data_IF_801874744994
#
_entry.id   IF_801874744994
#
_cell.length_a   1.000
_cell.length_b   1.000
_cell.length_c   1.000
_cell.angle_alpha   90.00
_cell.angle_beta   90.00
_cell.angle_gamma   90.00
#
_symmetry.space_group_name_H-M   'P 1'
#
loop_
_entity.id
_entity.type
_entity.pdbx_description
1 polymer ?
#
# COMPACT_ATOMS: atom_id res chain seq x y z
N UNK A 1 -5.62 -9.73 4.17
CA UNK A 1 -5.04 -8.82 3.99
C UNK A 1 -4.04 -8.06 5.02
N UNK A 2 -2.96 -7.83 4.53
CA UNK A 2 -1.86 -7.49 5.65
C UNK A 2 -2.40 -6.32 5.81
N UNK A 3 -3.55 -6.09 7.09
CA UNK A 3 -3.82 -4.51 7.67
C UNK A 3 -2.57 -4.44 9.07
N UNK A 4 -2.12 -3.49 9.43
CA UNK A 4 -2.00 -2.96 10.99
C UNK A 4 -2.95 -3.29 11.59
N UNK A 5 -2.61 -3.43 12.85
CA UNK A 5 -3.36 -2.81 13.87
C UNK A 5 -3.64 -1.42 13.67
N UNK A 6 -4.91 -0.84 13.61
CA UNK A 6 -5.02 0.17 12.76
C UNK A 6 -3.96 1.40 13.46
N UNK A 7 -4.36 1.06 15.01
CA UNK A 7 -3.41 2.13 16.03
C UNK A 7 -1.62 2.86 15.76
N UNK A 8 -1.22 1.81 15.28
CA UNK A 8 0.23 1.92 14.68
C UNK A 8 1.25 2.60 13.76
N UNK A 9 0.11 3.16 12.99
CA UNK A 9 -0.01 4.35 11.79
C UNK A 9 -0.54 5.58 11.70
N UNK A 10 -1.72 5.30 12.46
CA UNK A 10 -2.76 6.45 12.54
C UNK A 10 -1.85 7.98 13.12
N UNK A 11 -2.25 9.14 12.84
CA UNK A 11 -2.03 9.99 12.93
C UNK A 11 -3.09 11.44 12.22
N UNK A 12 -2.32 12.49 12.37
CA UNK A 12 -3.58 13.32 12.55
C UNK A 12 -3.78 13.64 10.78
N UNK A 13 -3.18 13.26 10.02
CA UNK A 13 -4.30 12.47 8.55
C UNK A 13 -4.89 11.33 8.21
N UNK A 14 -3.92 10.28 9.13
CA UNK A 14 -4.42 8.80 8.86
C UNK A 14 -5.30 8.26 9.64
N UNK A 15 -6.35 7.72 9.04
CA UNK A 15 -7.61 6.81 9.89
C UNK A 15 -7.81 6.07 9.40
N UNK A 16 -7.56 4.78 10.12
CA UNK A 16 -7.40 3.29 9.69
C UNK A 16 -7.07 2.49 8.61
N UNK A 17 -5.48 3.27 8.80
CA UNK A 17 -4.62 2.74 7.66
C UNK A 17 -5.10 3.33 6.30
N UNK A 18 -5.76 4.36 6.38
CA UNK A 18 -6.33 5.16 5.01
C UNK A 18 -5.51 6.68 5.14
N UNK A 19 -5.15 7.33 4.30
CA UNK A 19 -5.00 8.75 4.47
C UNK A 19 -5.91 9.43 4.29
N UNK A 20 -6.43 10.77 5.06
CA UNK A 20 -7.48 11.54 4.43
C UNK A 20 -6.90 12.71 4.24
N UNK A 21 -7.25 12.91 2.90
CA UNK A 21 -7.28 14.28 1.98
C UNK A 21 -8.09 15.38 2.19
N UNK A 22 -7.37 16.07 3.30
CA UNK A 22 -8.01 17.38 3.26
C UNK A 22 -7.58 19.00 3.39
N UNK A 23 -8.21 19.76 2.83
CA UNK A 23 -7.45 20.86 1.49
C UNK A 23 -6.38 21.79 2.43
N UNK A 24 -6.71 22.06 3.88
CA UNK A 24 -5.88 22.83 4.95
C UNK A 24 -5.42 21.96 6.02
N UNK A 25 -4.28 21.85 5.97
CA UNK A 25 -3.72 21.29 7.26
C UNK A 25 -3.63 22.57 8.38
N UNK A 26 -3.87 22.32 9.36
CA UNK A 26 -3.48 22.94 11.03
C UNK A 26 -2.20 23.19 10.91
N UNK A 27 -2.14 24.02 11.59
CA UNK A 27 -0.46 24.53 12.09
C UNK A 27 0.04 23.81 13.00
N UNK A 28 -0.92 23.14 14.03
CA UNK A 28 -0.55 22.31 14.82
C UNK A 28 -0.58 21.11 14.59
N UNK A 29 -0.40 20.87 13.28
CA UNK A 29 -0.12 19.64 12.13
C UNK A 29 1.40 19.61 11.68
N UNK A 30 2.12 20.21 11.39
CA UNK A 30 3.80 20.40 11.44
C UNK A 30 4.45 19.43 12.52
N UNK A 31 3.99 19.92 13.57
CA UNK A 31 5.12 19.18 14.92
C UNK A 31 4.53 18.20 15.46
N UNK A 32 3.26 17.66 15.17
CA UNK A 32 2.28 16.64 15.67
C UNK A 32 2.86 15.52 14.05
N UNK A 33 3.08 15.93 13.11
CA UNK A 33 3.79 14.63 12.16
C UNK A 33 5.13 14.59 11.72
N UNK A 34 5.86 15.42 12.72
CA UNK A 34 7.16 15.41 13.06
C UNK A 34 7.06 14.17 13.76
N UNK A 35 6.36 14.16 15.25
CA UNK A 35 6.07 13.30 16.30
C UNK A 35 6.06 11.82 15.23
N UNK A 36 5.24 11.89 15.01
CA UNK A 36 4.64 10.79 13.92
C UNK A 36 5.39 9.88 13.04
N UNK A 37 6.21 10.82 12.43
CA UNK A 37 7.68 10.38 11.42
C UNK A 37 8.93 9.66 12.59
N UNK A 38 8.64 10.44 13.23
CA UNK A 38 9.78 10.39 14.35
C UNK A 38 9.36 8.68 15.16
N UNK A 39 7.95 8.38 15.86
CA UNK A 39 7.03 7.13 16.12
C UNK A 39 7.57 6.07 14.90
N UNK A 40 6.49 6.35 14.07
CA UNK A 40 7.04 5.38 12.83
C UNK A 40 8.24 4.93 12.42
N UNK A 41 9.26 5.51 12.22
CA UNK A 41 10.35 5.35 12.02
C UNK A 41 11.14 4.61 13.34
N UNK A 42 10.82 4.72 14.30
CA UNK A 42 11.26 3.85 15.55
C UNK A 42 10.73 2.09 15.03
N UNK A 43 9.62 2.55 15.05
CA UNK A 43 8.41 1.36 14.34
C UNK A 43 9.37 0.36 13.50
N UNK A 44 9.73 1.06 12.32
CA UNK A 44 9.99 0.44 11.18
C UNK A 44 11.49 -0.14 11.77
N UNK A 45 12.67 0.86 12.16
CA UNK A 45 13.79 0.39 12.75
C UNK A 45 13.63 -1.15 13.25
N UNK A 46 12.92 -1.17 14.64
CA UNK A 46 12.63 -2.56 15.20
C UNK A 46 12.01 -3.95 13.99
N UNK A 47 11.07 -3.36 13.39
CA UNK A 47 10.85 -4.56 12.56
C UNK A 47 11.89 -5.01 11.01
N UNK A 48 13.00 -3.74 11.09
CA UNK A 48 13.79 -4.05 9.94
C UNK A 48 15.09 -5.51 10.55
N UNK A 49 15.23 -4.70 11.99
CA UNK A 49 16.24 -5.56 13.08
C UNK A 49 15.64 -6.75 13.12
N UNK A 50 14.62 -7.26 13.42
CA UNK A 50 13.45 -8.52 13.46
C UNK A 50 13.75 -9.34 12.43
N UNK A 51 13.44 -8.69 11.57
CA UNK A 51 13.79 -8.77 9.77
C UNK A 51 15.33 -9.42 9.47
N UNK A 52 16.07 -8.83 10.07
CA UNK A 52 17.38 -9.09 9.50
C UNK A 52 17.94 -10.31 10.91
N UNK A 53 17.43 -10.26 11.99
CA UNK A 53 17.70 -11.66 12.93
C UNK A 53 16.82 -12.69 12.45
N UNK A 54 15.29 -12.49 12.04
CA UNK A 54 15.05 -14.15 10.94
C UNK A 54 15.52 -14.75 10.11
N UNK A 55 16.45 -13.84 8.94
CA UNK A 55 17.43 -13.80 8.31
C UNK A 55 18.52 -14.80 8.29
N UNK A 56 19.00 -14.49 9.76
CA UNK A 56 20.32 -15.09 9.91
C UNK A 56 19.94 -16.59 10.54
N UNK A 57 19.36 -16.62 11.39
CA UNK A 57 18.66 -17.82 11.42
C UNK A 57 17.66 -18.74 10.35
N UNK A 58 16.95 -18.40 9.52
CA UNK A 58 16.83 -18.49 8.35
C UNK A 58 18.25 -19.59 7.85
N UNK A 59 19.19 -18.71 7.12
CA UNK A 59 20.21 -18.84 6.65
C UNK A 59 21.08 -20.71 7.41
N UNK A 60 21.34 -20.01 8.76
CA UNK A 60 21.90 -20.94 9.73
C UNK A 60 21.16 -22.47 9.70
N UNK A 61 20.01 -22.26 9.67
CA UNK A 61 18.78 -23.66 9.41
C UNK A 61 18.95 -24.01 8.23
N UNK A 62 19.10 -23.32 7.16
CA UNK A 62 18.81 -24.03 5.88
C UNK A 62 20.08 -24.67 5.31
N UNK A 63 21.18 -23.89 5.90
CA UNK A 63 22.52 -24.82 5.84
C UNK A 63 22.52 -25.96 6.45
N UNK A 64 22.09 -26.09 7.79
CA UNK A 64 22.21 -27.43 8.48
C UNK A 64 21.03 -28.53 7.95
N UNK A 65 19.56 -27.94 7.07
CA UNK A 65 18.66 -28.77 6.63
C UNK A 65 19.66 -29.58 5.33
N UNK A 66 20.33 -28.82 4.66
CA UNK A 66 20.87 -29.13 3.25
C UNK A 66 21.83 -30.45 4.09
N UNK A 67 22.37 -30.59 4.84
CA UNK A 67 23.26 -31.25 5.53
C UNK A 67 22.86 -32.32 6.07
N UNK A 68 21.60 -32.55 6.17
CA UNK A 68 20.72 -33.93 6.66
C UNK A 68 20.31 -34.60 5.81
N UNK A 69 19.88 -36.26 6.35
CA UNK A 69 19.81 -37.29 5.56
C UNK A 69 18.83 -37.18 5.51
N UNK A 70 18.40 -37.45 3.78
CA UNK A 70 16.87 -37.65 3.57
C UNK A 70 15.78 -38.12 4.60
N UNK A 71 16.15 -39.07 4.87
CA UNK A 71 15.22 -40.13 5.56
C UNK A 71 15.48 -39.74 7.10
N UNK A 72 16.01 -39.06 7.64
CA UNK A 72 15.93 -38.35 9.12
C UNK A 72 14.46 -38.00 9.19
N UNK A 73 14.13 -38.35 10.44
CA UNK A 73 12.64 -37.59 11.16
C UNK A 73 12.75 -36.54 11.23
N UNK A 74 13.86 -35.52 12.26
CA UNK A 74 14.56 -34.20 12.29
C UNK A 74 14.30 -33.45 11.43
N UNK A 75 14.32 -33.96 9.45
CA UNK A 75 14.44 -33.67 8.59
C UNK A 75 13.26 -32.82 8.54
N UNK A 76 12.09 -33.50 8.64
CA UNK A 76 10.87 -33.22 8.70
C UNK A 76 10.34 -31.87 9.41
N UNK A 77 10.88 -32.48 11.24
CA UNK A 77 10.52 -30.93 12.01
C UNK A 77 11.47 -29.64 11.34
N UNK A 78 12.55 -29.65 11.04
CA UNK A 78 13.59 -28.77 10.21
C UNK A 78 12.47 -28.05 9.07
N UNK A 79 12.09 -28.91 8.06
CA UNK A 79 11.17 -28.08 6.87
C UNK A 79 10.00 -27.59 7.49
N UNK A 80 9.22 -27.72 8.41
CA UNK A 80 8.90 -27.15 9.29
C UNK A 80 8.82 -25.56 9.86
N UNK A 81 10.40 -26.06 10.60
CA UNK A 81 10.95 -24.07 11.49
C UNK A 81 11.18 -23.66 9.89
N UNK A 82 11.89 -24.17 8.90
CA UNK A 82 11.81 -23.08 7.83
C UNK A 82 10.58 -22.27 7.41
N UNK A 83 9.68 -23.16 6.98
CA UNK A 83 8.86 -22.34 6.70
C UNK A 83 7.90 -21.25 7.41
N UNK A 84 8.31 -21.69 8.75
CA UNK A 84 7.76 -21.06 9.75
C UNK A 84 8.09 -19.76 9.57
N UNK A 85 9.76 -19.54 9.85
CA UNK A 85 10.75 -18.93 9.46
C UNK A 85 10.47 -17.64 8.47
N UNK A 86 10.27 -18.44 7.24
CA UNK A 86 10.19 -17.88 5.89
C UNK A 86 8.71 -16.97 6.01
N UNK A 87 7.67 -17.54 6.35
CA UNK A 87 6.31 -16.93 6.72
C UNK A 87 6.99 -15.71 7.98
N UNK A 88 7.20 -16.01 8.45
CA UNK A 88 7.66 -14.92 9.46
C UNK A 88 8.04 -13.45 8.58
N UNK A 89 9.76 -13.88 7.87
CA UNK A 89 10.61 -12.98 7.64
C UNK A 89 9.61 -12.13 6.28
N UNK A 90 8.68 -13.06 5.08
CA UNK A 90 7.34 -12.18 4.35
C UNK A 90 6.70 -11.26 4.91
N UNK A 91 5.79 -11.49 6.29
CA UNK A 91 5.32 -10.46 7.03
C UNK A 91 6.24 -9.44 7.72
N UNK A 92 7.22 -9.87 8.62
CA UNK A 92 8.13 -8.57 8.81
C UNK A 92 8.60 -7.46 7.72
N UNK A 93 8.82 -8.26 6.36
CA UNK A 93 9.11 -7.20 5.10
C UNK A 93 7.98 -6.67 4.96
N UNK A 94 6.83 -7.53 4.38
CA UNK A 94 5.49 -6.52 3.76
C UNK A 94 5.44 -5.28 5.29
N UNK A 95 5.29 -5.56 6.50
CA UNK A 95 5.31 -4.23 7.51
C UNK A 95 6.25 -3.25 7.34
N UNK A 96 7.60 -3.71 7.14
CA UNK A 96 8.63 -2.83 6.81
C UNK A 96 8.38 -1.59 5.87
N UNK A 97 8.25 -2.35 4.76
CA UNK A 97 7.62 -1.88 3.26
C UNK A 97 6.65 -0.93 4.03
N UNK A 98 5.45 -1.58 4.18
CA UNK A 98 4.59 -0.23 4.31
C UNK A 98 4.70 0.53 5.35
N UNK A 99 5.47 0.47 6.38
CA UNK A 99 6.04 1.70 7.36
C UNK A 99 6.57 2.40 6.64
N UNK A 100 7.52 1.94 5.59
CA UNK A 100 8.18 2.91 4.61
C UNK A 100 7.80 3.85 3.67
N UNK A 101 6.52 3.18 3.66
CA UNK A 101 5.48 4.06 2.23
C UNK A 101 4.73 5.31 2.98
N UNK A 102 4.34 4.73 4.44
CA UNK A 102 3.93 5.84 5.14
C UNK A 102 4.72 7.06 5.49
N UNK A 103 5.79 6.61 5.63
CA UNK A 103 7.15 7.59 5.99
C UNK A 103 7.37 8.80 5.43
N UNK A 104 7.26 7.93 3.85
CA UNK A 104 7.48 8.58 2.70
C UNK A 104 6.41 9.63 2.22
N UNK A 105 5.25 9.20 2.90
CA UNK A 105 3.98 10.34 2.58
C UNK A 105 4.04 11.20 3.50
N UNK A 106 4.20 10.35 4.97
CA UNK A 106 4.52 11.77 5.97
C UNK A 106 5.70 12.73 5.75
N UNK A 107 6.31 12.90 5.37
CA UNK A 107 7.70 13.02 5.16
C UNK A 107 7.61 14.28 3.87
N UNK A 108 6.69 13.82 2.41
CA UNK A 108 6.05 14.67 1.25
C UNK A 108 5.03 15.55 2.02
N UNK A 109 4.09 15.57 3.16
CA UNK A 109 2.95 16.04 3.79
C UNK A 109 4.27 17.36 4.64
N UNK A 110 4.88 16.96 5.27
CA UNK A 110 5.83 17.93 5.91
C UNK A 110 6.73 18.82 4.98
N UNK A 111 7.13 18.61 3.65
CA UNK A 111 7.16 19.52 2.97
C UNK A 111 6.21 20.20 2.23
N UNK A 112 5.44 19.71 1.98
CA UNK A 112 3.97 20.69 1.45
C UNK A 112 3.81 21.62 2.48
N UNK A 113 3.79 21.29 3.73
CA UNK A 113 3.31 22.03 4.84
C UNK A 113 4.34 23.08 4.61
N UNK A 114 5.72 22.49 5.05
CA UNK A 114 7.06 23.95 4.81
C UNK A 114 6.96 24.74 3.54
N UNK A 115 6.43 24.26 2.47
CA UNK A 115 6.11 25.05 1.10
C UNK A 115 5.05 26.26 1.63
N UNK A 116 3.94 26.03 1.99
CA UNK A 116 3.03 26.61 2.37
C UNK A 116 3.37 27.73 3.45
N UNK A 117 3.78 27.13 4.72
CA UNK A 117 4.20 28.26 5.88
C UNK A 117 5.34 28.98 5.05
N UNK A 118 5.81 28.90 4.17
CA UNK A 118 6.84 29.66 3.89
C UNK A 118 6.38 31.04 2.70
N UNK A 119 4.75 30.82 2.46
CA UNK A 119 4.26 31.77 1.82
C UNK A 119 4.32 31.71 0.05
N UNK A 120 4.59 30.35 -0.52
CA UNK A 120 5.23 30.07 -1.74
C UNK A 120 4.09 29.81 -2.50
N UNK A 121 3.79 30.84 -3.54
CA UNK A 121 2.42 30.78 -4.57
C UNK A 121 2.63 29.79 -5.42
N UNK A 122 3.69 29.02 -5.84
CA UNK A 122 3.89 28.12 -6.95
C UNK A 122 3.54 26.81 -6.29
N UNK A 123 2.69 25.96 -6.91
CA UNK A 123 2.32 24.70 -6.76
C UNK A 123 3.53 23.76 -5.95
N UNK A 124 3.26 23.28 -4.96
CA UNK A 124 4.34 22.35 -4.25
C UNK A 124 4.61 21.33 -5.52
N UNK A 125 5.67 21.26 -5.66
CA UNK A 125 6.03 20.18 -6.53
C UNK A 125 6.68 18.64 -6.07
N UNK A 126 6.86 17.35 -6.36
CA UNK A 126 7.73 16.50 -5.23
C UNK A 126 9.13 16.40 -5.90
N UNK A 127 10.07 16.14 -5.20
CA UNK A 127 10.94 15.59 -5.27
C UNK A 127 11.10 15.19 -7.08
N UNK A 128 12.52 15.18 -7.49
CA UNK A 128 13.03 14.13 -8.59
C UNK A 128 12.57 12.86 -7.92
N UNK A 129 12.28 12.01 -8.74
CA UNK A 129 12.30 10.61 -7.66
C UNK A 129 13.36 10.02 -7.62
N UNK A 130 13.95 9.08 -6.93
CA UNK A 130 15.11 8.46 -6.68
C UNK A 130 15.41 8.27 -8.67
N UNK A 131 16.69 8.04 -9.20
CA UNK A 131 16.86 7.73 -10.46
C UNK A 131 16.73 5.95 -9.84
N UNK A 132 15.75 5.14 -10.60
CA UNK A 132 15.56 4.31 -10.52
C UNK A 132 16.13 3.52 -12.30
N UNK A 133 16.89 4.22 -12.84
CA UNK A 133 17.57 3.48 -13.76
C UNK A 133 16.05 3.83 -15.26
N UNK A 134 15.65 4.67 -14.74
CA UNK A 134 13.95 4.52 -15.80
C UNK A 134 14.39 5.31 -17.20
N UNK A 135 14.57 4.90 -18.48
CA UNK A 135 14.20 5.47 -19.28
C UNK A 135 13.68 7.00 -19.60
N UNK A 136 13.99 7.89 -19.94
CA UNK A 136 12.82 8.91 -20.59
C UNK A 136 11.62 8.52 -21.21
N UNK A 137 10.39 8.82 -20.82
CA UNK A 137 9.06 8.04 -21.33
C UNK A 137 8.81 6.82 -20.95
N UNK A 138 9.31 6.31 -19.81
CA UNK A 138 9.31 4.93 -19.63
C UNK A 138 7.27 4.57 -19.21
N UNK A 139 6.85 5.04 -19.02
CA UNK A 139 5.96 5.87 -18.54
C UNK A 139 4.72 5.13 -20.05
N UNK A 140 5.64 5.75 -20.89
CA UNK A 140 4.56 5.33 -22.42
C UNK A 140 4.80 3.91 -22.97
N UNK A 141 5.63 2.96 -22.42
CA UNK A 141 6.04 1.73 -22.92
C UNK A 141 5.45 0.87 -21.27
N UNK A 142 5.24 1.35 -20.08
CA UNK A 142 4.88 0.33 -18.97
C UNK A 142 3.35 0.10 -18.97
N UNK A 143 3.18 -1.26 -19.16
CA UNK A 143 2.05 -2.11 -18.51
C UNK A 143 1.68 -2.07 -16.96
N UNK A 144 0.54 -1.42 -16.24
CA UNK A 144 0.41 -1.02 -15.07
C UNK A 144 -0.54 -1.87 -14.85
N UNK A 145 -0.30 -3.24 -15.28
CA UNK A 145 -0.67 -4.94 -15.29
C UNK A 145 -1.16 -5.12 -13.96
N UNK A 146 -0.08 -5.05 -12.91
CA UNK A 146 -0.86 -5.43 -11.17
C UNK A 146 -1.07 -4.55 -10.75
N UNK A 147 -1.23 -2.74 -11.02
CA UNK A 147 -2.12 -2.34 -10.17
C UNK A 147 -3.42 -2.17 -10.95
N UNK A 148 -4.01 -2.55 -12.21
CA UNK A 148 -5.19 -2.67 -13.07
C UNK A 148 -5.74 -3.78 -12.40
N UNK A 149 -5.04 -4.86 -12.55
CA UNK A 149 -5.79 -6.03 -11.75
C UNK A 149 -6.32 -5.63 -10.26
N UNK A 150 -5.70 -5.36 -9.36
CA UNK A 150 -5.98 -4.96 -7.99
C UNK A 150 -6.93 -4.13 -8.10
N UNK A 151 -7.17 -3.10 -8.71
CA UNK A 151 -7.80 -1.96 -9.04
C UNK A 151 -8.99 -2.62 -9.28
N UNK A 152 -9.53 -3.64 -10.52
CA UNK A 152 -10.10 -4.22 -11.37
C UNK A 152 -11.12 -5.30 -9.63
N UNK A 153 -10.37 -6.45 -8.82
CA UNK A 153 -10.35 -6.50 -8.17
C UNK A 153 -11.40 -5.84 -7.21
N UNK A 154 -10.79 -4.67 -6.60
CA UNK A 154 -11.42 -4.01 -5.82
C UNK A 154 -12.52 -3.40 -6.22
N UNK A 155 -12.89 -2.92 -7.45
CA UNK A 155 -13.99 -2.27 -8.54
C UNK A 155 -15.26 -3.12 -7.98
N UNK A 156 -14.90 -4.05 -8.87
CA UNK A 156 -16.23 -5.47 -8.33
C UNK A 156 -16.33 -6.02 -7.06
N UNK A 157 -15.50 -5.96 -5.71
CA UNK A 157 -15.58 -6.47 -4.66
C UNK A 157 -17.07 -4.82 -4.26
N UNK A 158 -16.49 -3.81 -4.30
CA UNK A 158 -17.29 -2.69 -3.76
C UNK A 158 -18.59 -2.45 -4.42
N UNK A 159 -18.34 -2.80 -5.82
CA UNK A 159 -19.76 -2.96 -6.77
C UNK A 159 -20.59 -4.05 -6.23
N UNK A 160 -20.16 -4.68 -5.77
CA UNK A 160 -21.03 -6.05 -5.20
C UNK A 160 -21.49 -5.63 -3.76
N UNK A 161 -21.24 -5.25 -3.05
CA UNK A 161 -21.31 -4.83 -1.79
C UNK A 161 -21.97 -4.04 -1.71
N UNK A 162 -21.83 -2.59 -2.82
CA UNK A 162 -22.59 -1.38 -2.74
C UNK A 162 -24.42 -2.24 -3.42
N UNK A 163 -24.19 -3.00 -4.09
CA UNK A 163 -25.40 -3.52 -4.40
C UNK A 163 -26.16 -4.48 -3.59
N UNK A 164 -25.06 -5.13 -2.92
CA UNK A 164 -26.11 -5.97 -1.55
C UNK A 164 -26.63 -4.95 -0.38
N UNK A 165 -25.76 -3.62 -0.15
CA UNK A 165 -26.38 -2.33 0.69
C UNK A 165 -27.77 -2.40 0.16
N UNK A 166 -27.79 -1.48 -0.99
CA UNK A 166 -28.85 -0.77 -1.80
C UNK A 166 -30.10 -1.88 -2.03
N UNK A 167 -29.85 -3.05 -2.09
CA UNK A 167 -31.20 -4.17 -1.78
C UNK A 167 -31.49 -4.03 -0.56
N UNK A 168 -30.84 -4.74 0.73
CA UNK A 168 -30.98 -4.33 1.96
C UNK A 168 -31.92 -3.50 2.47
N UNK A 169 -31.44 -2.01 2.06
CA UNK A 169 -32.44 -0.75 1.80
C UNK A 169 -33.29 -0.64 1.63
N UNK A 170 -33.60 -1.49 0.51
CA UNK A 170 -34.83 -1.64 -0.15
C UNK A 170 -35.95 -2.87 0.90
N UNK A 171 -35.59 -3.30 1.10
CA UNK A 171 -35.72 -4.44 1.89
C UNK A 171 -36.45 -4.49 3.55
N UNK A 172 -35.66 -2.86 3.88
CA UNK A 172 -35.35 -2.26 5.73
C UNK A 172 -35.53 -3.81 5.88
N UNK A 173 -34.16 -4.15 5.77
CA UNK A 173 -33.53 -5.37 6.45
C UNK A 173 -32.54 -5.23 8.14
N UNK A 174 -33.36 -6.01 8.66
CA UNK A 174 -32.87 -5.90 9.93
C UNK A 174 -31.18 -6.04 10.00
N UNK A 175 -30.35 -6.26 9.18
CA UNK A 175 -28.93 -6.57 9.28
C UNK A 175 -28.44 -5.19 8.82
N UNK A 176 -29.15 -4.64 8.37
CA UNK A 176 -28.22 -2.66 8.61
C UNK A 176 -27.98 -2.43 9.46
N UNK A 177 -29.02 -2.53 10.50
CA UNK A 177 -28.89 -2.10 12.19
C UNK A 177 -27.32 -2.38 12.70
N UNK A 178 -26.69 -3.62 12.53
CA UNK A 178 -25.55 -4.13 12.46
C UNK A 178 -24.20 -3.54 11.43
N UNK A 179 -24.49 -2.88 11.01
CA UNK A 179 -23.38 -1.99 10.08
C UNK A 179 -23.70 -0.15 10.27
N UNK A 180 -23.06 0.29 10.77
CA UNK A 180 -23.14 1.27 11.39
C UNK A 180 -23.02 2.60 10.10
N UNK A 181 -24.44 2.42 9.34
CA UNK A 181 -25.08 3.01 8.23
C UNK A 181 -25.25 4.45 8.50
N UNK A 182 -24.51 5.67 8.63
CA UNK A 182 -24.68 6.92 8.71
C UNK A 182 -25.41 6.91 7.25
N UNK A 183 -26.40 8.17 7.13
CA UNK A 183 -26.82 8.80 5.98
C UNK A 183 -25.90 9.20 4.55
N UNK A 184 -24.89 9.11 5.17
CA UNK A 184 -23.31 9.27 4.63
C UNK A 184 -22.56 8.14 3.44
N UNK A 185 -22.76 7.25 4.02
CA UNK A 185 -22.20 5.42 3.76
C UNK A 185 -22.11 5.29 2.26
N UNK A 186 -23.38 5.51 1.83
CA UNK A 186 -24.30 4.98 0.73
C UNK A 186 -23.27 6.02 -0.35
N UNK A 187 -23.77 7.36 0.02
CA UNK A 187 -23.32 8.44 -1.25
C UNK A 187 -21.69 8.03 -0.95
N UNK A 188 -20.81 8.08 0.24
CA UNK A 188 -19.92 7.77 0.01
C UNK A 188 -19.03 6.65 -1.03
N UNK A 189 -19.82 5.70 -0.42
CA UNK A 189 -19.60 4.68 -1.39
C UNK A 189 -19.43 4.63 -2.57
N UNK A 190 -20.53 5.41 -3.19
CA UNK A 190 -20.76 5.23 -4.62
C UNK A 190 -20.12 6.43 -5.38
N UNK A 191 -19.01 7.38 -4.61
CA UNK A 191 -18.35 8.20 -4.69
C UNK A 191 -16.95 7.76 -4.85
N UNK A 192 -16.88 6.41 -4.09
CA UNK A 192 -15.60 6.03 -4.17
C UNK A 192 -15.55 4.83 -5.35
N UNK A 193 -16.53 4.59 -5.51
CA UNK A 193 -17.15 3.37 -6.68
C UNK A 193 -16.52 4.30 -8.00
N UNK A 194 -17.01 5.47 -8.03
CA UNK A 194 -16.88 6.17 -9.41
C UNK A 194 -15.15 6.58 -9.61
N UNK A 195 -14.93 6.97 -8.14
CA UNK A 195 -13.15 7.16 -8.33
C UNK A 195 -12.73 6.18 -8.77
N UNK A 196 -12.93 4.91 -8.66
CA UNK A 196 -11.75 3.61 -8.81
C UNK A 196 -12.26 3.70 -10.17
N UNK A 197 -13.77 3.50 -10.77
CA UNK A 197 -13.52 3.10 -12.12
C UNK A 197 -12.86 3.82 -13.13
N UNK A 198 -12.94 5.98 -13.00
CA UNK A 198 -12.29 6.62 -13.57
C UNK A 198 -10.75 6.36 -13.91
N UNK A 199 -10.02 5.62 -12.50
CA UNK A 199 -8.53 5.47 -12.46
C UNK A 199 -8.57 4.20 -12.98
N UNK A 200 -9.64 3.14 -12.79
CA UNK A 200 -9.13 1.87 -13.66
C UNK A 200 -9.40 2.15 -15.35
N UNK A 201 -10.43 3.37 -15.85
CA UNK A 201 -9.78 3.72 -17.10
C UNK A 201 -9.18 3.86 -17.60
N UNK A 202 -8.42 5.06 -16.69
CA UNK A 202 -7.26 5.52 -16.83
C UNK A 202 -6.01 4.90 -17.14
N UNK A 203 -5.85 3.46 -16.62
CA UNK A 203 -5.08 2.56 -16.29
C UNK A 203 -4.78 1.33 -17.47
N UNK A 204 -5.97 1.10 -17.79
CA UNK A 204 -6.48 0.14 -18.74
C UNK A 204 -6.21 1.36 -20.62
N UNK A 205 -6.27 2.66 -20.47
CA UNK A 205 -6.01 3.21 -21.13
C UNK A 205 -4.70 3.09 -21.89
N UNK A 206 -3.84 3.17 -20.30
CA UNK A 206 -2.38 3.16 -20.84
C UNK A 206 -1.69 1.36 -21.01
N UNK A 207 -2.33 0.55 -20.53
CA UNK A 207 -1.81 -0.82 -20.87
C UNK A 207 -1.78 -0.81 -22.46
N UNK A 208 -3.09 -0.35 -23.31
CA UNK A 208 -3.62 -0.63 -24.47
C UNK A 208 -2.35 -0.03 -25.17
N UNK A 209 -2.16 1.50 -24.51
CA UNK A 209 -0.95 2.19 -25.74
C UNK A 209 0.51 1.93 -25.65
N UNK A 210 0.43 0.88 -23.98
CA UNK A 210 2.01 0.64 -24.26
C UNK A 210 2.41 -0.72 -25.14
N UNK A 211 0.97 -1.73 -25.26
CA UNK A 211 1.00 -2.66 -26.25
C UNK A 211 0.78 -1.94 -27.47
N UNK A 212 0.27 -1.05 -27.79
CA UNK A 212 0.69 -0.98 -29.14
C UNK A 212 1.84 -0.16 -29.90
N UNK A 213 2.56 0.38 -28.22
CA UNK A 213 3.73 1.02 -28.76
C UNK A 213 5.15 -0.25 -29.24
N UNK A 214 4.29 -1.32 -27.88
CA UNK A 214 5.45 -2.39 -27.93
C UNK A 214 5.46 -3.56 -28.95
N UNK A 215 4.26 -3.27 -30.30
CA UNK A 215 4.07 -3.78 -31.22
C UNK A 215 4.67 -3.05 -32.53
N UNK A 216 4.66 -1.88 -32.23
CA UNK A 216 5.54 -1.23 -33.14
C UNK A 216 7.12 -1.52 -33.72
N UNK A 217 7.58 -2.10 -34.52
CA UNK A 217 8.99 -2.42 -34.76
C UNK A 217 9.71 -1.00 -34.89
N UNK A 218 10.68 -1.35 -33.77
CA UNK A 218 11.92 0.38 -33.41
C UNK A 218 12.45 0.63 -34.72
N UNK A 219 11.71 1.48 -35.71
CA UNK A 219 12.80 1.72 -36.96
C UNK A 219 14.44 1.86 -36.51
N UNK A 220 15.01 1.26 -37.08
CA UNK A 220 16.44 1.19 -36.79
C UNK A 220 16.70 2.32 -37.96
N UNK A 221 17.26 3.63 -36.75
CA UNK A 221 17.89 4.57 -37.71
C UNK A 221 19.33 4.26 -37.61
#
# INVERSE_FOLDING_TARGET
MVGFNTSQVDGPDIHGGSREYKEIPSVTGALALQQQVDHVNRIRSQYVKDLEYVWQELAAKEHSFHQMSPDAAEKDVMRFELRQLSRLATQLWMQSALFGFHLADAQKRLDQLKHHEAGIREPWRPAPLADLGLQSGWKDFYNPYLATTSLRRDWEHGRLWLRTIEEMEKMSHPQLALIDFNAETIPNLRKEMQAVERLLEEFEKQAVRAEVKSRKPSKQL
#
